data_IF_317091843117
#
_entry.id   IF_317091843117
#
_cell.length_a   1.000
_cell.length_b   1.000
_cell.length_c   1.000
_cell.angle_alpha   90.00
_cell.angle_beta   90.00
_cell.angle_gamma   90.00
#
_symmetry.space_group_name_H-M   'P 1'
#
loop_
_entity.id
_entity.type
_entity.pdbx_description
1 polymer ?
#
# COMPACT_ATOMS: atom_id res chain seq x y z
N UNK A 1 -50.45 2.68 -12.60
CA UNK A 1 -49.58 3.31 -11.40
C UNK A 1 -48.25 4.21 -11.44
N UNK A 2 -47.74 5.03 -10.79
CA UNK A 2 -46.16 5.45 -10.86
C UNK A 2 -46.16 7.05 -11.55
N UNK A 3 -47.06 7.93 -12.02
CA UNK A 3 -47.23 9.32 -12.05
C UNK A 3 -46.02 9.80 -11.17
N UNK A 4 -46.73 9.55 -9.98
CA UNK A 4 -46.32 10.33 -8.76
C UNK A 4 -44.74 9.74 -8.32
N UNK A 5 -44.49 8.56 -9.10
CA UNK A 5 -43.00 8.12 -8.63
C UNK A 5 -41.98 8.87 -9.65
N UNK A 6 -42.35 8.99 -10.81
CA UNK A 6 -41.82 9.88 -12.13
C UNK A 6 -41.40 11.11 -11.93
N UNK A 7 -42.31 11.54 -11.57
CA UNK A 7 -42.46 12.95 -11.05
C UNK A 7 -41.70 13.64 -9.50
N UNK A 8 -41.63 12.08 -8.53
CA UNK A 8 -40.29 12.39 -7.81
C UNK A 8 -39.02 11.73 -7.80
N UNK A 9 -38.95 11.37 -8.84
CA UNK A 9 -37.44 10.81 -9.30
C UNK A 9 -37.10 11.99 -10.21
N UNK A 10 -37.75 12.76 -11.22
CA UNK A 10 -37.28 13.95 -11.25
C UNK A 10 -36.51 15.11 -10.82
N UNK A 11 -37.63 14.96 -9.44
CA UNK A 11 -37.24 16.05 -8.57
C UNK A 11 -36.02 16.02 -8.12
N UNK A 12 -35.76 14.51 -7.60
CA UNK A 12 -34.44 14.28 -6.61
C UNK A 12 -33.63 14.37 -8.09
N UNK A 13 -33.51 13.52 -9.51
CA UNK A 13 -32.46 13.94 -9.93
C UNK A 13 -31.74 15.56 -10.26
N UNK A 14 -32.48 16.20 -10.70
CA UNK A 14 -32.73 17.72 -10.36
C UNK A 14 -32.12 18.35 -9.02
N UNK A 15 -32.30 18.16 -8.16
CA UNK A 15 -31.97 18.20 -7.17
C UNK A 15 -29.68 17.86 -7.28
N UNK A 16 -29.96 17.10 -7.96
CA UNK A 16 -28.61 16.20 -7.62
C UNK A 16 -27.53 17.36 -8.89
N UNK A 17 -28.30 18.47 -9.54
CA UNK A 17 -27.69 19.38 -10.36
C UNK A 17 -28.03 18.74 -12.50
N UNK A 18 -28.39 17.41 -12.38
CA UNK A 18 -28.49 16.97 -13.64
C UNK A 18 -28.99 17.44 -14.15
N UNK A 19 -29.17 18.13 -15.61
CA UNK A 19 -29.81 18.60 -16.74
C UNK A 19 -31.17 17.97 -17.41
N UNK A 20 -32.27 19.02 -18.05
CA UNK A 20 -33.47 17.93 -18.23
C UNK A 20 -33.39 16.70 -18.92
N UNK A 21 -32.11 16.96 -20.32
CA UNK A 21 -31.50 15.64 -21.45
C UNK A 21 -30.97 14.66 -20.54
N UNK A 22 -30.32 14.55 -19.37
CA UNK A 22 -29.95 13.58 -18.67
C UNK A 22 -31.02 13.08 -17.90
N UNK A 23 -31.90 13.67 -16.98
CA UNK A 23 -32.70 13.54 -16.81
C UNK A 23 -33.59 12.14 -17.40
N UNK A 24 -33.82 12.63 -18.29
CA UNK A 24 -34.63 11.99 -19.72
C UNK A 24 -33.85 10.43 -19.97
N UNK A 25 -32.57 10.62 -19.91
CA UNK A 25 -32.16 9.68 -20.70
C UNK A 25 -32.12 8.75 -19.29
N UNK A 26 -31.40 9.24 -17.69
CA UNK A 26 -31.63 7.91 -17.05
C UNK A 26 -32.94 7.45 -16.40
N UNK A 27 -34.15 7.83 -16.71
CA UNK A 27 -35.91 7.70 -16.76
C UNK A 27 -35.84 7.02 -17.34
N UNK A 28 -35.59 7.41 -18.79
CA UNK A 28 -36.16 6.03 -20.30
C UNK A 28 -35.74 4.76 -20.26
N UNK A 29 -33.88 4.90 -19.18
CA UNK A 29 -33.04 3.92 -18.84
C UNK A 29 -33.90 2.94 -17.62
N UNK A 30 -34.19 4.02 -17.05
CA UNK A 30 -35.19 2.90 -15.95
C UNK A 30 -36.75 2.46 -16.25
N UNK A 31 -36.84 2.76 -17.85
CA UNK A 31 -37.83 2.03 -18.31
C UNK A 31 -39.09 2.81 -18.06
N UNK A 32 -38.97 4.25 -17.83
CA UNK A 32 -40.25 4.81 -18.16
C UNK A 32 -40.28 5.60 -19.37
N UNK A 33 -42.02 5.65 -20.18
CA UNK A 33 -41.82 5.49 -21.36
C UNK A 33 -41.71 6.97 -22.01
N UNK A 34 -40.93 7.48 -23.19
CA UNK A 34 -40.44 8.87 -23.09
C UNK A 34 -41.07 9.87 -22.73
N UNK A 35 -42.72 9.86 -23.51
CA UNK A 35 -43.73 10.51 -23.49
C UNK A 35 -44.13 10.65 -21.86
N UNK A 36 -44.06 10.48 -20.81
CA UNK A 36 -44.37 10.22 -19.85
C UNK A 36 -43.73 11.33 -19.02
N UNK A 37 -42.14 10.72 -19.51
CA UNK A 37 -41.01 12.12 -18.50
C UNK A 37 -41.11 13.12 -19.40
N UNK A 38 -41.27 13.71 -20.99
CA UNK A 38 -41.56 14.66 -20.86
C UNK A 38 -42.24 15.34 -20.67
N UNK A 39 -43.54 14.91 -20.70
CA UNK A 39 -45.14 15.55 -20.61
C UNK A 39 -44.46 15.97 -18.97
N UNK A 40 -43.95 14.99 -17.68
CA UNK A 40 -43.76 15.56 -16.46
C UNK A 40 -42.59 16.27 -16.59
N UNK A 41 -41.82 16.91 -17.35
CA UNK A 41 -40.78 17.47 -17.38
C UNK A 41 -40.92 19.03 -17.59
N UNK A 42 -41.93 19.26 -18.60
CA UNK A 42 -42.52 20.29 -19.45
C UNK A 42 -43.38 20.93 -17.85
N UNK A 43 -44.23 19.96 -17.27
CA UNK A 43 -45.30 20.13 -15.98
C UNK A 43 -44.59 20.76 -15.02
N UNK A 44 -43.35 20.49 -14.87
CA UNK A 44 -42.38 21.05 -13.72
C UNK A 44 -42.07 22.29 -13.92
N UNK A 45 -41.86 22.45 -15.54
CA UNK A 45 -41.07 23.72 -15.71
C UNK A 45 -42.13 24.88 -16.22
N UNK A 46 -43.50 24.84 -15.74
CA UNK A 46 -44.69 25.55 -16.12
C UNK A 46 -45.15 26.24 -14.98
N UNK A 47 -44.63 27.53 -15.17
CA UNK A 47 -44.91 28.55 -13.52
C UNK A 47 -46.14 28.19 -13.23
N UNK A 48 -46.25 27.86 -11.78
CA UNK A 48 -47.43 27.55 -11.13
C UNK A 48 -48.24 28.59 -11.13
N UNK A 49 -49.65 29.54 -12.03
CA UNK A 49 -50.21 30.47 -12.36
C UNK A 49 -51.25 30.26 -11.60
N UNK A 50 -51.76 30.63 -10.62
CA UNK A 50 -53.20 30.81 -9.35
C UNK A 50 -54.28 30.55 -10.46
N UNK A 51 -55.06 29.74 -10.23
CA UNK A 51 -56.63 29.28 -11.21
C UNK A 51 -56.81 31.06 -11.62
N UNK A 52 -57.76 30.72 -12.86
CA UNK A 52 -58.99 31.53 -13.48
C UNK A 52 -59.84 31.20 -14.22
N UNK A 53 -60.64 30.89 -13.86
CA UNK A 53 -61.85 30.32 -14.97
C UNK A 53 -62.42 30.87 -15.69
N UNK A 54 -62.08 31.14 -16.75
CA UNK A 54 -63.04 31.82 -17.71
C UNK A 54 -63.25 31.02 -19.33
N UNK A 55 -64.63 31.39 -19.60
CA UNK A 55 -65.08 30.35 -20.63
C UNK A 55 -64.31 30.74 -22.35
N UNK A 56 -63.92 29.80 -23.00
CA UNK A 56 -64.44 29.36 -24.30
C UNK A 56 -64.66 30.50 -24.77
N UNK A 57 -63.67 31.11 -26.12
CA UNK A 57 -63.88 31.22 -27.05
C UNK A 57 -63.13 31.29 -28.17
N UNK A 58 -63.26 30.06 -28.77
CA UNK A 58 -62.22 29.78 -30.18
C UNK A 58 -62.43 30.81 -31.02
N UNK A 59 -61.61 31.48 -32.15
CA UNK A 59 -61.51 31.60 -33.86
C UNK A 59 -60.57 30.36 -34.32
N UNK A 60 -61.33 30.52 -35.82
CA UNK A 60 -60.93 29.29 -36.52
C UNK A 60 -59.82 28.90 -36.56
N UNK A 61 -59.51 27.41 -36.98
CA UNK A 61 -58.12 26.50 -37.06
C UNK A 61 -58.08 27.02 -38.34
N UNK A 62 -56.65 28.12 -38.91
CA UNK A 62 -56.17 27.57 -39.74
C UNK A 62 -55.11 26.56 -39.89
N UNK A 63 -55.25 25.60 -40.82
CA UNK A 63 -54.98 24.42 -41.24
C UNK A 63 -53.05 24.36 -40.55
N UNK A 64 -52.66 23.28 -39.87
CA UNK A 64 -51.35 23.44 -39.30
C UNK A 64 -49.92 23.09 -40.21
N UNK A 65 -49.30 24.21 -40.49
CA UNK A 65 -48.42 23.86 -40.71
C UNK A 65 -47.59 22.94 -40.65
N UNK A 66 -47.13 21.88 -41.44
CA UNK A 66 -46.05 20.78 -40.98
C UNK A 66 -45.10 21.56 -40.60
N UNK A 67 -44.59 21.51 -39.28
CA UNK A 67 -43.28 21.72 -38.29
C UNK A 67 -42.40 20.27 -38.89
N UNK A 68 -40.89 20.77 -39.52
CA UNK A 68 -40.09 20.10 -39.70
C UNK A 68 -40.02 19.18 -38.33
N UNK A 69 -39.92 17.62 -38.24
CA UNK A 69 -39.77 17.01 -37.14
C UNK A 69 -38.14 17.46 -36.13
N UNK A 70 -38.18 17.75 -35.21
CA UNK A 70 -37.08 18.18 -34.44
C UNK A 70 -35.92 16.54 -35.20
N UNK A 71 -34.42 17.54 -35.56
CA UNK A 71 -33.63 16.85 -35.97
C UNK A 71 -32.78 16.02 -35.08
N UNK A 72 -33.60 14.78 -34.50
CA UNK A 72 -33.17 14.04 -33.81
C UNK A 72 -31.31 13.39 -33.67
N UNK A 73 -31.34 13.04 -35.06
CA UNK A 73 -30.26 12.84 -35.24
C UNK A 73 -28.72 13.63 -35.25
N UNK A 74 -28.77 15.41 -34.31
CA UNK A 74 -28.30 15.89 -34.04
C UNK A 74 -27.38 15.92 -32.62
N UNK A 75 -28.75 15.09 -31.50
CA UNK A 75 -28.71 15.17 -30.17
C UNK A 75 -27.87 13.30 -30.41
N UNK A 76 -27.60 12.79 -31.00
CA UNK A 76 -27.16 11.45 -30.89
C UNK A 76 -25.94 11.42 -31.40
N UNK A 77 -25.83 12.11 -32.60
CA UNK A 77 -24.09 12.59 -32.69
C UNK A 77 -23.52 13.12 -31.51
N UNK A 78 -24.30 14.16 -30.79
CA UNK A 78 -23.45 14.90 -30.12
C UNK A 78 -23.29 13.89 -28.44
N UNK A 79 -23.76 12.97 -28.75
CA UNK A 79 -23.81 11.88 -27.44
C UNK A 79 -22.84 11.05 -27.33
N UNK A 80 -22.49 10.32 -28.67
CA UNK A 80 -21.43 9.82 -29.69
C UNK A 80 -20.29 10.42 -29.54
N UNK A 81 -20.01 11.66 -29.45
CA UNK A 81 -18.85 12.37 -29.45
C UNK A 81 -18.34 12.55 -28.09
N UNK A 82 -19.57 13.13 -27.45
CA UNK A 82 -19.14 13.22 -25.99
C UNK A 82 -18.91 11.45 -25.36
N UNK A 83 -19.40 10.69 -25.61
CA UNK A 83 -19.41 9.29 -25.33
C UNK A 83 -17.82 8.90 -25.63
N UNK A 84 -17.12 8.92 -26.76
CA UNK A 84 -15.90 8.68 -27.54
C UNK A 84 -14.88 9.55 -26.72
N UNK A 85 -14.87 11.08 -26.58
CA UNK A 85 -13.86 11.71 -25.58
C UNK A 85 -14.16 11.11 -24.18
N UNK A 86 -14.89 10.74 -23.30
CA UNK A 86 -14.89 10.16 -22.21
C UNK A 86 -14.35 8.94 -22.77
N UNK A 87 -14.60 8.18 -23.49
CA UNK A 87 -13.92 6.81 -23.21
C UNK A 87 -12.14 6.87 -23.70
N UNK A 88 -11.68 8.04 -24.85
CA UNK A 88 -10.51 8.41 -24.88
C UNK A 88 -9.87 8.91 -23.73
N UNK A 89 -10.09 9.98 -22.68
CA UNK A 89 -9.85 10.24 -21.52
C UNK A 89 -9.69 9.11 -20.75
N UNK A 90 -10.61 8.44 -20.74
CA UNK A 90 -10.13 7.07 -19.70
C UNK A 90 -9.53 6.65 -20.07
N UNK A 91 -9.11 5.99 -21.28
CA UNK A 91 -8.36 4.86 -22.27
C UNK A 91 -6.82 5.54 -21.65
N UNK A 92 -6.82 6.81 -22.31
CA UNK A 92 -5.42 7.51 -21.85
C UNK A 92 -5.22 7.51 -19.90
N UNK A 93 -5.60 7.70 -19.17
CA UNK A 93 -6.08 7.54 -18.08
C UNK A 93 -5.74 6.33 -17.28
N UNK A 94 -6.08 5.31 -18.29
CA UNK A 94 -5.50 3.92 -17.59
C UNK A 94 -4.60 3.43 -18.24
N UNK A 95 -4.07 3.98 -19.43
CA UNK A 95 -2.48 3.55 -19.72
C UNK A 95 -1.75 4.00 -19.21
N UNK A 96 -1.90 5.28 -18.24
CA UNK A 96 -0.67 6.58 -17.35
C UNK A 96 -0.61 5.41 -16.02
N UNK A 97 -1.84 4.99 -15.59
CA UNK A 97 -1.85 4.04 -14.23
C UNK A 97 -0.97 2.66 -14.73
N UNK A 98 -1.42 2.00 -15.74
CA UNK A 98 -0.99 0.64 -16.29
C UNK A 98 1.11 1.36 -16.10
N UNK A 99 1.52 1.88 -16.89
CA UNK A 99 2.58 2.43 -17.10
C UNK A 99 3.57 2.94 -16.12
N UNK A 100 2.87 3.21 -14.71
CA UNK A 100 3.14 3.46 -13.35
C UNK A 100 3.27 2.33 -12.44
N UNK A 101 2.40 1.39 -12.30
CA UNK A 101 2.51 0.05 -12.53
C UNK A 101 3.87 -0.51 -12.75
N UNK A 102 4.42 -0.53 -14.16
CA UNK A 102 5.25 -1.72 -14.37
C UNK A 102 6.66 -0.81 -14.17
N UNK A 103 6.52 0.54 -14.22
CA UNK A 103 7.95 1.09 -13.42
C UNK A 103 8.23 0.94 -11.89
N UNK A 104 6.70 0.28 -11.04
CA UNK A 104 6.86 0.10 -9.99
C UNK A 104 7.37 -1.27 -9.86
N UNK A 105 6.71 -2.12 -10.66
CA UNK A 105 6.87 -3.23 -10.35
C UNK A 105 8.74 -3.55 -11.22
N UNK A 106 9.44 -3.29 -11.64
CA UNK A 106 10.45 -2.95 -12.47
C UNK A 106 11.43 -2.05 -10.75
N UNK A 107 10.84 -1.59 -10.20
CA UNK A 107 11.95 -1.21 -9.06
C UNK A 107 11.70 -2.18 -8.15
N UNK A 108 10.70 -2.79 -8.18
CA UNK A 108 10.35 -4.20 -7.04
C UNK A 108 11.04 -5.12 -7.34
N UNK A 109 10.93 -5.80 -8.39
CA UNK A 109 12.04 -6.79 -8.91
C UNK A 109 13.48 -6.24 -8.75
N UNK A 110 14.38 -5.17 -9.16
CA UNK A 110 15.57 -4.22 -8.66
C UNK A 110 15.63 -4.99 -7.36
N UNK A 111 14.76 -4.40 -6.24
CA UNK A 111 15.14 -4.50 -5.14
C UNK A 111 14.98 -5.39 -4.59
N UNK A 112 13.97 -6.56 -5.04
CA UNK A 112 13.84 -8.02 -4.37
C UNK A 112 15.27 -9.25 -5.37
N UNK A 113 15.56 -8.49 -6.03
CA UNK A 113 17.32 -8.73 -6.95
C UNK A 113 18.67 -8.16 -5.66
N UNK A 114 18.72 -7.15 -5.54
CA UNK A 114 19.22 -6.79 -4.28
C UNK A 114 19.36 -7.58 -3.05
N UNK A 115 18.11 -7.77 -2.63
CA UNK A 115 17.76 -8.57 -1.08
C UNK A 115 18.42 -9.81 -1.54
N UNK A 116 18.42 -10.09 -2.42
CA UNK A 116 18.47 -11.74 -2.56
C UNK A 116 19.91 -12.17 -2.35
N UNK A 117 20.65 -10.91 -3.24
CA UNK A 117 22.31 -10.72 -3.48
C UNK A 117 22.73 -10.22 -1.78
N UNK A 118 22.31 -9.47 -1.23
CA UNK A 118 22.61 -9.33 -0.19
C UNK A 118 22.58 -10.65 1.10
N UNK A 119 21.29 -11.33 1.07
CA UNK A 119 21.38 -12.45 1.48
C UNK A 119 22.30 -13.37 1.55
N UNK A 120 22.52 -13.65 0.50
CA UNK A 120 23.70 -14.69 -0.32
C UNK A 120 25.01 -14.21 0.61
N UNK A 121 25.23 -12.81 0.36
CA UNK A 121 26.24 -12.65 1.07
C UNK A 121 26.88 -12.54 2.83
N UNK A 122 25.60 -12.04 3.55
CA UNK A 122 25.40 -12.36 4.54
C UNK A 122 25.78 -13.81 5.26
N UNK A 123 24.97 -14.80 4.26
CA UNK A 123 25.03 -16.19 4.66
C UNK A 123 26.81 -16.47 4.75
N UNK A 124 27.35 -16.29 3.32
CA UNK A 124 28.81 -16.42 3.24
C UNK A 124 29.93 -15.70 4.79
N UNK A 125 29.35 -14.75 4.87
CA UNK A 125 30.07 -13.91 5.79
C UNK A 125 29.89 -14.34 7.34
N UNK A 126 28.59 -15.34 7.08
CA UNK A 126 28.19 -15.82 8.43
C UNK A 126 29.15 -17.27 9.01
N UNK A 127 29.54 -17.79 7.57
CA UNK A 127 30.34 -18.61 7.44
C UNK A 127 31.78 -18.78 7.63
N UNK A 128 31.99 -17.47 7.43
CA UNK A 128 33.33 -16.98 7.58
C UNK A 128 33.72 -16.27 9.03
N UNK A 129 32.38 -15.97 9.56
CA UNK A 129 32.63 -15.62 11.20
C UNK A 129 32.76 -16.65 12.08
N UNK A 130 31.82 -18.46 11.15
CA UNK A 130 31.71 -19.23 12.62
C UNK A 130 33.15 -20.30 12.40
N UNK A 131 33.73 -20.53 10.62
CA UNK A 131 34.34 -20.79 10.84
C UNK A 131 35.59 -19.71 11.60
N UNK A 132 36.07 -18.77 11.01
CA UNK A 132 37.20 -18.01 11.85
C UNK A 132 36.38 -18.10 13.97
N UNK A 133 35.14 -18.16 14.05
CA UNK A 133 35.12 -18.76 15.85
C UNK A 133 35.74 -19.67 16.33
N UNK A 134 35.47 -20.48 15.41
CA UNK A 134 35.58 -22.40 16.11
C UNK A 134 36.85 -22.43 15.75
N UNK A 135 37.69 -21.25 14.74
CA UNK A 135 39.34 -21.48 14.89
C UNK A 135 40.19 -20.77 15.92
N UNK A 136 39.53 -20.11 16.80
CA UNK A 136 39.76 -19.13 18.10
C UNK A 136 39.20 -19.70 18.98
N UNK A 137 38.16 -21.14 19.20
CA UNK A 137 37.78 -21.89 20.27
C UNK A 137 38.75 -22.70 20.26
N UNK A 138 38.75 -23.25 19.19
CA UNK A 138 40.79 -24.75 19.16
C UNK A 138 41.54 -23.61 19.50
N UNK A 139 42.19 -22.92 19.19
CA UNK A 139 43.40 -21.58 19.30
C UNK A 139 43.20 -21.50 21.24
N UNK A 140 41.73 -21.02 21.62
CA UNK A 140 42.00 -21.20 23.49
C UNK A 140 41.73 -22.14 23.47
N UNK A 141 41.32 -23.37 23.22
CA UNK A 141 41.15 -25.09 24.31
C UNK A 141 42.57 -25.07 24.22
N UNK A 142 43.67 -24.88 22.78
CA UNK A 142 45.21 -25.63 22.98
C UNK A 142 45.89 -24.57 24.13
N UNK A 143 45.73 -23.35 23.97
CA UNK A 143 46.82 -22.30 24.57
C UNK A 143 46.12 -22.97 26.01
N UNK A 144 44.84 -23.00 26.72
CA UNK A 144 44.40 -23.84 28.16
C UNK A 144 45.10 -24.89 28.72
N UNK A 145 45.12 -25.76 27.64
CA UNK A 145 45.79 -27.23 28.08
C UNK A 145 47.37 -27.01 28.05
N UNK A 146 48.25 -26.64 27.30
CA UNK A 146 49.48 -25.64 27.42
C UNK A 146 49.63 -25.24 28.35
N UNK A 147 48.76 -24.05 28.87
CA UNK A 147 48.64 -23.47 30.54
C UNK A 147 48.61 -24.41 31.46
N UNK A 148 47.55 -25.51 31.83
CA UNK A 148 47.53 -26.37 32.10
C UNK A 148 48.76 -27.61 32.44
N UNK A 149 49.16 -27.59 31.48
CA UNK A 149 50.74 -28.17 31.83
C UNK A 149 51.65 -27.46 32.78
N UNK A 150 51.97 -26.46 31.52
CA UNK A 150 52.58 -25.61 32.53
C UNK A 150 52.45 -25.08 33.80
N UNK A 151 51.94 -25.21 34.50
CA UNK A 151 51.00 -25.15 35.95
C UNK A 151 51.28 -26.41 36.19
N UNK A 152 50.90 -27.69 36.03
CA UNK A 152 51.53 -29.08 36.28
C UNK A 152 53.03 -28.75 36.93
N UNK A 153 53.80 -28.25 35.76
CA UNK A 153 55.18 -28.70 35.87
C UNK A 153 55.52 -27.54 37.36
N UNK A 154 55.19 -26.25 37.41
CA UNK A 154 55.07 -25.19 38.26
C UNK A 154 54.80 -25.73 39.25
N UNK A 155 53.86 -26.68 39.45
CA UNK A 155 53.35 -26.93 40.45
C UNK A 155 54.14 -28.15 41.44
N UNK A 156 54.67 -28.95 40.17
CA UNK A 156 55.88 -29.62 40.48
C UNK A 156 57.21 -29.26 40.98
N UNK A 157 57.58 -28.23 40.65
CA UNK A 157 58.61 -27.62 40.63
C UNK A 157 58.32 -26.74 42.17
N UNK A 158 57.68 -26.47 42.88
CA UNK A 158 56.91 -25.74 43.71
C UNK A 158 57.01 -26.84 44.81
N UNK A 159 56.63 -27.93 44.80
CA UNK A 159 56.49 -29.00 45.68
C UNK A 159 57.59 -29.76 45.94
N UNK A 160 58.81 -29.36 44.88
CA UNK A 160 60.42 -29.87 45.32
C UNK A 160 61.04 -29.08 46.10
N UNK A 161 60.94 -27.58 45.49
CA UNK A 161 61.76 -26.68 46.25
C UNK A 161 60.96 -26.52 47.45
N UNK A 162 59.80 -26.25 47.78
CA UNK A 162 59.31 -25.53 49.01
C UNK A 162 59.80 -26.11 50.65
N UNK A 163 59.86 -27.73 50.56
CA UNK A 163 60.78 -28.54 51.39
C UNK A 163 61.91 -28.03 51.56
N UNK A 164 62.73 -27.80 50.86
CA UNK A 164 64.17 -27.76 50.38
C UNK A 164 64.44 -26.52 51.54
N UNK A 165 63.61 -25.46 50.29
CA UNK A 165 63.77 -23.79 51.11
C UNK A 165 63.59 -23.91 52.53
N UNK A 166 62.72 -24.67 52.81
CA UNK A 166 62.13 -24.82 54.45
C UNK A 166 63.38 -25.40 55.65
N UNK A 167 63.82 -26.19 54.50
CA UNK A 167 65.08 -26.89 55.83
C UNK A 167 65.97 -25.93 55.66
N UNK A 168 66.39 -25.71 54.64
CA UNK A 168 67.50 -24.57 54.24
C UNK A 168 67.19 -23.09 55.37
N UNK A 169 66.04 -23.06 55.55
CA UNK A 169 65.93 -21.98 56.58
C UNK A 169 65.91 -21.98 58.20
N UNK A 170 65.35 -23.64 58.13
CA UNK A 170 65.38 -24.18 59.54
C UNK A 170 66.86 -24.51 59.89
N UNK A 171 67.65 -24.73 58.99
CA UNK A 171 69.25 -24.95 59.34
C UNK A 171 69.86 -23.84 59.72
N UNK A 172 69.71 -22.37 59.00
CA UNK A 172 69.88 -20.82 59.12
C UNK A 172 69.78 -20.27 60.39
N UNK A 173 68.49 -20.79 60.71
CA UNK A 173 67.98 -20.38 62.09
C UNK A 173 69.13 -20.82 63.07
N UNK A 174 69.17 -22.07 62.95
CA UNK A 174 70.00 -23.05 63.96
C UNK A 174 71.02 -22.88 63.90
N UNK A 175 71.96 -22.57 62.72
CA UNK A 175 73.12 -21.55 62.93
C UNK A 175 73.23 -20.29 63.40
N UNK A 176 72.57 -19.76 63.62
CA UNK A 176 72.14 -18.26 63.63
C UNK A 176 71.67 -18.79 65.77
N UNK A 177 71.10 -19.52 65.96
CA UNK A 177 70.95 -19.76 67.36
C UNK A 177 72.22 -20.10 68.37
N UNK A 178 72.87 -21.05 67.20
CA UNK A 178 74.64 -21.47 67.49
C UNK A 178 75.25 -20.14 67.88
N UNK A 179 75.32 -19.29 67.14
CA UNK A 179 76.05 -18.10 66.75
C UNK A 179 75.62 -17.11 68.39
N UNK A 180 74.54 -17.08 68.60
CA UNK A 180 73.77 -16.01 69.65
C UNK A 180 74.23 -16.66 70.72
N UNK A 181 74.78 -18.12 71.26
CA UNK A 181 74.76 -18.75 72.80
C UNK A 181 76.27 -18.83 72.95
N UNK A 182 77.28 -18.34 72.26
CA UNK A 182 78.55 -18.13 72.46
C UNK A 182 79.08 -16.54 72.88
#
# INVERSE_FOLDING_TARGET
MDQNRLTADIQLLRNQGLSDSMILAELVKRGYPQDQVQMSLTQYDAPQEYGSSYPQNYPPQAPPAYAPPPQTEDLTGRIEEIAESIIDEKWDQLIIEVKKIIEWKTKMEETVSTLRHDVDKLKDDFKILHQGVLGKLEDYDNRMRDVGTELKAVGKVFKDVIPTFVENVKELSSVTQGMRKK
#
